data_IF_302334101811
#
_entry.id   IF_302334101811
#
_cell.length_a   1.000
_cell.length_b   1.000
_cell.length_c   1.000
_cell.angle_alpha   90.00
_cell.angle_beta   90.00
_cell.angle_gamma   90.00
#
_symmetry.space_group_name_H-M   'P 1'
#
loop_
_entity.id
_entity.type
_entity.pdbx_description
1 polymer ?
#
# COMPACT_ATOMS: atom_id res chain seq x y z
N UNK A 1 8.91 -9.90 24.92
CA UNK A 1 9.35 -8.59 25.56
C UNK A 1 8.80 -7.55 24.90
N UNK A 2 7.59 -6.87 25.31
CA UNK A 2 6.72 -6.40 24.80
C UNK A 2 6.37 -5.10 23.72
N UNK A 3 6.45 -5.26 22.42
CA UNK A 3 6.38 -4.49 21.70
C UNK A 3 5.55 -3.01 21.77
N UNK A 4 4.47 -3.58 22.71
CA UNK A 4 3.12 -2.69 22.63
C UNK A 4 3.77 -1.63 23.12
N UNK A 5 5.00 -1.92 24.36
CA UNK A 5 5.42 -1.02 25.82
C UNK A 5 6.35 -0.03 25.03
N UNK A 6 7.21 -0.58 23.85
CA UNK A 6 7.99 0.96 22.77
C UNK A 6 7.14 1.46 22.54
N UNK A 7 6.17 1.17 21.75
CA UNK A 7 5.11 2.20 20.76
C UNK A 7 4.36 3.23 21.88
N UNK A 8 3.95 2.90 22.95
CA UNK A 8 3.71 4.08 23.86
C UNK A 8 4.30 4.77 24.14
N UNK A 9 5.65 4.71 24.24
CA UNK A 9 6.39 6.54 24.73
C UNK A 9 6.37 7.33 23.21
N UNK A 10 6.32 6.48 21.81
CA UNK A 10 6.17 7.44 21.06
C UNK A 10 4.93 8.41 20.73
N UNK A 11 3.80 8.07 21.32
CA UNK A 11 2.06 8.45 21.06
C UNK A 11 2.17 9.58 22.37
N UNK A 12 1.71 10.93 21.66
CA UNK A 12 0.88 11.39 22.49
C UNK A 12 0.19 11.53 23.85
N UNK A 13 0.40 11.46 25.23
CA UNK A 13 -0.48 11.46 25.88
C UNK A 13 -1.86 11.66 25.90
N UNK A 14 -2.90 10.82 25.71
CA UNK A 14 -4.53 10.87 25.71
C UNK A 14 -4.97 10.16 24.65
N UNK A 15 -3.36 9.44 23.62
CA UNK A 15 -4.15 9.26 22.11
C UNK A 15 -4.59 7.37 22.36
N UNK A 16 -5.61 7.06 22.30
CA UNK A 16 -5.59 5.35 22.57
C UNK A 16 -4.88 4.59 21.65
N UNK A 17 -3.50 4.25 21.58
CA UNK A 17 -2.58 3.69 20.56
C UNK A 17 -3.09 2.19 20.25
N UNK A 18 -4.08 1.33 21.04
CA UNK A 18 -4.33 -0.03 20.91
C UNK A 18 -5.56 0.00 19.96
N UNK A 19 -6.40 1.11 19.90
CA UNK A 19 -7.97 1.17 19.08
C UNK A 19 -6.75 1.77 17.68
N UNK A 20 -6.34 3.11 17.51
CA UNK A 20 -5.57 3.15 16.03
C UNK A 20 -4.26 1.94 15.38
N UNK A 21 -4.33 1.16 16.17
CA UNK A 21 -3.17 0.02 15.56
C UNK A 21 -4.23 -0.76 15.29
N UNK A 22 -5.53 -1.25 15.79
CA UNK A 22 -6.08 -1.72 15.43
C UNK A 22 -7.23 -1.90 14.27
N UNK A 23 -7.51 -0.22 14.16
CA UNK A 23 -7.87 0.21 12.67
C UNK A 23 -6.83 0.02 11.45
N UNK A 24 -6.05 0.44 12.04
CA UNK A 24 -4.86 0.47 11.28
C UNK A 24 -4.54 -0.74 10.51
N UNK A 25 -4.26 -2.08 11.04
CA UNK A 25 -4.61 -3.38 11.27
C UNK A 25 -5.51 -3.91 10.48
N UNK A 26 -6.42 -3.55 10.69
CA UNK A 26 -8.23 -4.00 9.92
C UNK A 26 -8.23 -3.09 8.77
N UNK A 27 -7.82 -1.84 8.16
CA UNK A 27 -6.88 -1.02 7.41
C UNK A 27 -6.90 -1.32 6.56
N UNK A 28 -5.36 -2.53 7.05
CA UNK A 28 -4.16 -3.21 5.94
C UNK A 28 -4.72 -4.45 5.69
N UNK A 29 -5.72 -5.22 6.47
CA UNK A 29 -6.22 -6.58 5.78
C UNK A 29 -7.43 -6.32 5.31
N UNK A 30 -7.91 -5.20 4.94
CA UNK A 30 -8.78 -4.93 4.30
C UNK A 30 -8.65 -4.54 2.88
N UNK A 31 -7.15 -4.36 2.60
CA UNK A 31 -6.48 -3.59 1.46
C UNK A 31 -5.42 -4.97 1.27
N UNK A 32 -5.35 -5.50 1.61
CA UNK A 32 -5.17 -6.87 1.15
C UNK A 32 -6.11 -7.86 0.57
N UNK A 33 -7.23 -8.06 1.24
CA UNK A 33 -8.50 -8.68 0.81
C UNK A 33 -8.66 -8.38 -1.04
N UNK A 34 -8.35 -6.69 -0.79
CA UNK A 34 -9.16 -5.97 -1.71
C UNK A 34 -7.61 -6.04 -3.02
N UNK A 35 -6.92 -6.45 -2.53
CA UNK A 35 -5.34 -6.94 -3.33
C UNK A 35 -5.40 -8.47 -4.09
N UNK A 36 -5.76 -9.21 -3.25
CA UNK A 36 -6.35 -10.32 -3.61
C UNK A 36 -7.47 -10.25 -4.85
N UNK A 37 -8.12 -9.44 -5.58
CA UNK A 37 -9.03 -8.93 -6.82
C UNK A 37 -7.85 -8.76 -8.34
N UNK A 38 -6.68 -8.87 -7.96
CA UNK A 38 -5.36 -8.70 -8.84
C UNK A 38 -5.62 -10.32 -9.53
N UNK A 39 -5.17 -11.12 -8.27
CA UNK A 39 -5.29 -12.56 -8.79
C UNK A 39 -6.66 -13.06 -9.43
N UNK A 40 -7.50 -12.83 -9.18
CA UNK A 40 -8.63 -13.50 -10.17
C UNK A 40 -8.40 -12.60 -11.57
N UNK A 41 -8.30 -11.54 -11.10
CA UNK A 41 -8.13 -10.48 -12.82
C UNK A 41 -7.23 -11.75 -13.74
N UNK A 42 -5.95 -11.32 -13.40
CA UNK A 42 -4.53 -12.04 -14.10
C UNK A 42 -5.43 -13.49 -14.46
N UNK A 43 -5.82 -14.48 -13.77
CA UNK A 43 -6.26 -15.76 -13.80
C UNK A 43 -7.31 -16.11 -14.51
N UNK A 44 -8.60 -14.37 -15.03
CA UNK A 44 -9.04 -14.69 -16.20
C UNK A 44 -8.47 -14.37 -17.36
N UNK A 45 -7.51 -13.83 -17.38
CA UNK A 45 -6.97 -12.88 -18.59
C UNK A 45 -5.66 -14.42 -18.99
N UNK A 46 -5.06 -14.79 -17.95
CA UNK A 46 -4.65 -16.04 -18.08
C UNK A 46 -5.66 -17.42 -18.76
N UNK A 47 -6.36 -17.62 -18.53
CA UNK A 47 -7.12 -18.81 -19.15
C UNK A 47 -7.70 -18.35 -20.36
N UNK A 48 -7.62 -17.09 -20.83
CA UNK A 48 -8.21 -16.56 -22.23
C UNK A 48 -7.00 -17.21 -23.12
N UNK A 49 -5.80 -17.03 -22.71
CA UNK A 49 -4.45 -17.39 -23.58
C UNK A 49 -4.44 -18.90 -24.06
N UNK A 50 -5.51 -19.62 -23.62
CA UNK A 50 -5.94 -21.28 -24.25
C UNK A 50 -6.90 -21.24 -25.01
N UNK A 51 -6.95 -22.24 -25.67
CA UNK A 51 -7.61 -22.23 -26.83
C UNK A 51 -8.57 -24.25 -26.01
N UNK A 52 -9.83 -24.25 -26.63
CA UNK A 52 -10.07 -25.65 -26.69
C UNK A 52 -9.81 -26.43 -27.94
N UNK A 53 -9.14 -27.23 -27.88
CA UNK A 53 -9.04 -27.60 -29.09
C UNK A 53 -9.65 -29.25 -29.40
N UNK A 54 -10.75 -29.12 -28.34
CA UNK A 54 -11.17 -30.50 -28.47
C UNK A 54 -10.98 -31.02 -27.20
N UNK A 55 -9.73 -31.51 -27.48
CA UNK A 55 -9.22 -33.06 -26.39
C UNK A 55 -8.46 -32.33 -25.73
N UNK A 56 -7.38 -31.09 -25.99
CA UNK A 56 -6.37 -30.48 -24.71
C UNK A 56 -6.15 -29.21 -25.12
N UNK A 57 -6.23 -28.54 -23.81
CA UNK A 57 -5.75 -26.84 -23.80
C UNK A 57 -4.79 -26.54 -24.09
N UNK A 58 -4.60 -25.90 -25.58
CA UNK A 58 -3.54 -25.45 -26.25
C UNK A 58 -3.20 -23.78 -26.21
N UNK A 59 -2.08 -23.27 -25.82
CA UNK A 59 -1.62 -22.05 -26.15
C UNK A 59 -1.88 -21.54 -27.48
N UNK A 60 -2.51 -20.60 -27.25
CA UNK A 60 -2.98 -19.41 -28.44
C UNK A 60 -1.40 -18.51 -28.74
N UNK A 61 -0.74 -18.87 -29.32
CA UNK A 61 0.59 -18.04 -29.48
C UNK A 61 -0.19 -16.84 -30.31
N UNK A 62 -0.83 -16.65 -30.71
CA UNK A 62 -1.67 -15.01 -31.25
C UNK A 62 -2.49 -14.45 -30.35
N UNK A 63 -2.67 -14.93 -29.32
CA UNK A 63 -3.32 -14.09 -28.30
C UNK A 63 -1.98 -13.68 -27.47
N UNK A 64 -2.28 -11.94 -26.71
CA UNK A 64 -1.08 -11.52 -26.23
C UNK A 64 -2.08 -11.09 -24.50
N UNK A 65 -0.77 -11.23 -23.83
CA UNK A 65 -1.31 -11.11 -22.54
C UNK A 65 -1.14 -9.69 -22.25
N UNK A 66 -2.58 -9.07 -21.87
CA UNK A 66 -2.62 -7.85 -21.49
C UNK A 66 -1.69 -6.80 -20.53
N UNK A 67 -1.02 -5.90 -20.45
CA UNK A 67 -0.12 -5.51 -19.78
C UNK A 67 -0.01 -5.42 -18.68
N UNK A 68 0.79 -5.76 -17.60
CA UNK A 68 0.84 -5.72 -16.21
C UNK A 68 0.42 -4.24 -15.45
N UNK A 69 0.34 -3.35 -16.10
CA UNK A 69 -0.61 -1.92 -15.25
C UNK A 69 -1.97 -2.47 -15.00
N UNK A 70 -2.44 -2.81 -16.86
CA UNK A 70 -4.07 -3.18 -16.53
C UNK A 70 -4.54 -4.11 -16.19
N UNK A 71 -3.66 -5.26 -15.49
CA UNK A 71 -4.13 -6.72 -15.30
C UNK A 71 -3.75 -6.00 -13.31
N UNK A 72 -3.03 -5.25 -12.96
CA UNK A 72 -2.85 -4.83 -11.88
C UNK A 72 -3.87 -3.60 -11.17
N UNK A 73 -4.15 -2.69 -12.64
CA UNK A 73 -5.51 -1.86 -12.01
C UNK A 73 -5.32 -0.60 -10.82
N UNK A 74 -6.75 -0.93 -10.24
CA UNK A 74 -6.41 0.22 -9.17
C UNK A 74 -6.06 -1.00 -7.90
N UNK A 75 -5.47 -2.05 -7.72
CA UNK A 75 -5.61 -3.22 -6.95
C UNK A 75 -4.67 -2.86 -5.69
N UNK A 76 -3.50 -1.70 -5.81
CA UNK A 76 -3.16 -1.19 -4.65
C UNK A 76 -3.69 0.42 -4.54
N UNK A 77 -4.43 0.81 -4.96
CA UNK A 77 -5.10 1.94 -4.80
C UNK A 77 -5.72 2.52 -3.38
N UNK A 78 -6.27 1.27 -2.71
CA UNK A 78 -6.49 1.12 -1.28
C UNK A 78 -5.62 1.26 -0.34
N UNK A 79 -4.27 1.14 -0.39
CA UNK A 79 -2.96 1.31 0.22
C UNK A 79 -2.87 2.76 0.30
N UNK A 80 -2.88 3.20 -0.70
CA UNK A 80 -2.59 4.41 -1.22
C UNK A 80 -3.36 5.42 -0.19
N UNK A 81 -4.41 5.01 -0.48
CA UNK A 81 -5.89 5.31 0.52
C UNK A 81 -5.50 5.70 1.99
N UNK A 82 -5.52 4.44 2.11
CA UNK A 82 -5.03 4.08 3.59
C UNK A 82 -3.50 5.05 4.10
N UNK A 83 -2.96 5.04 3.25
CA UNK A 83 -1.71 6.38 3.64
C UNK A 83 -2.12 7.61 3.55
N UNK A 84 -2.75 8.28 2.55
CA UNK A 84 -3.43 9.06 2.99
C UNK A 84 -4.36 9.69 3.77
N UNK A 85 -5.35 8.90 4.48
CA UNK A 85 -5.55 9.21 5.76
C UNK A 85 -4.90 8.59 6.84
N UNK A 86 -3.77 8.29 6.99
CA UNK A 86 -3.02 7.87 7.79
C UNK A 86 -2.26 9.35 7.99
N UNK A 87 -2.12 10.00 7.09
CA UNK A 87 -1.31 11.31 7.18
C UNK A 87 -2.13 12.41 7.43
N UNK A 88 -3.48 12.06 6.99
CA UNK A 88 -5.07 13.45 7.86
C UNK A 88 -5.10 13.19 9.08
N UNK A 89 -4.87 12.06 9.37
CA UNK A 89 -4.75 11.93 10.58
C UNK A 89 -3.82 12.47 11.95
N UNK A 90 -2.94 12.60 11.42
CA UNK A 90 -1.39 12.55 11.73
C UNK A 90 -1.52 14.82 11.85
N UNK A 91 -1.89 15.27 10.82
CA UNK A 91 -2.08 16.99 10.29
C UNK A 91 -3.26 16.82 11.60
N UNK A 92 -4.11 16.12 11.34
CA UNK A 92 -5.62 16.47 12.50
C UNK A 92 -4.83 16.53 14.01
N UNK A 93 -4.17 15.35 14.38
CA UNK A 93 -3.34 15.35 15.73
C UNK A 93 -2.95 16.12 15.92
N UNK A 94 -1.67 16.83 14.89
CA UNK A 94 -1.05 18.10 15.38
C UNK A 94 -1.55 19.15 15.28
N UNK A 95 -2.70 19.68 14.39
CA UNK A 95 -3.55 20.62 14.81
C UNK A 95 -4.25 20.77 16.05
N UNK A 96 -4.87 19.71 16.24
CA UNK A 96 -6.06 19.53 18.02
C UNK A 96 -4.66 19.70 18.97
N UNK A 97 -3.44 19.12 19.04
CA UNK A 97 -2.81 19.22 20.00
C UNK A 97 -1.96 20.87 19.53
N UNK A 98 -2.28 21.35 18.85
CA UNK A 98 -1.72 22.63 18.65
C UNK A 98 -2.72 24.28 18.71
N UNK A 99 -3.84 23.84 18.84
CA UNK A 99 -5.18 24.21 19.00
C UNK A 99 -5.60 24.40 20.40
N UNK A 100 -5.75 23.09 21.06
CA UNK A 100 -6.55 23.28 21.47
C UNK A 100 -6.56 22.78 23.14
N UNK A 101 -4.88 21.96 23.72
CA UNK A 101 -4.87 21.11 24.89
C UNK A 101 -4.12 22.03 25.46
N UNK A 102 -4.91 22.18 27.17
CA UNK A 102 -3.60 22.73 28.38
C UNK A 102 -2.77 21.56 28.38
N UNK A 103 -2.16 21.25 27.56
CA UNK A 103 -0.75 20.57 27.47
C UNK A 103 0.18 21.26 26.64
N UNK A 104 -0.37 22.40 25.67
CA UNK A 104 0.55 23.48 25.29
C UNK A 104 1.67 24.33 25.86
N UNK A 105 1.13 24.82 27.85
CA UNK A 105 1.49 24.94 28.80
C UNK A 105 2.60 24.42 29.52
N UNK A 106 1.96 23.21 29.34
CA UNK A 106 3.20 21.85 29.86
C UNK A 106 4.37 21.24 28.58
N UNK A 107 3.95 21.50 27.59
CA UNK A 107 4.80 21.23 26.61
C UNK A 107 5.97 22.57 26.31
N UNK A 108 5.61 24.23 26.76
CA UNK A 108 6.01 24.99 26.40
C UNK A 108 7.33 24.85 27.81
N UNK A 109 7.26 24.45 28.71
CA UNK A 109 8.25 24.11 29.71
C UNK A 109 9.60 23.15 29.47
N UNK A 110 8.97 21.82 28.08
CA UNK A 110 10.53 21.41 27.87
C UNK A 110 11.20 22.21 27.05
N UNK A 111 12.62 22.23 27.30
CA UNK A 111 13.38 22.77 26.69
C UNK A 111 13.51 22.95 25.30
N UNK A 112 13.09 21.63 24.67
CA UNK A 112 12.67 21.66 23.00
C UNK A 112 11.60 21.39 22.69
N UNK A 113 11.05 22.36 21.87
CA UNK A 113 9.85 22.85 21.43
C UNK A 113 8.93 22.32 19.89
N UNK A 114 10.50 21.41 19.76
CA UNK A 114 9.86 20.08 18.65
C UNK A 114 9.72 18.92 19.10
N UNK A 115 9.88 18.84 20.16
CA UNK A 115 9.20 17.08 20.87
C UNK A 115 7.87 16.57 20.40
N UNK A 116 7.14 17.51 20.50
CA UNK A 116 5.67 17.33 20.58
C UNK A 116 5.21 16.84 18.75
N UNK A 117 5.32 18.09 18.13
CA UNK A 117 5.51 17.67 16.40
C UNK A 117 6.53 16.27 16.06
N UNK A 118 7.59 16.16 16.89
CA UNK A 118 7.84 14.99 16.24
C UNK A 118 7.46 13.58 16.91
N UNK A 119 7.08 13.62 18.62
CA UNK A 119 5.86 12.24 19.16
C UNK A 119 4.61 12.03 17.63
N UNK A 120 4.09 13.18 18.06
CA UNK A 120 2.79 13.30 17.02
C UNK A 120 2.97 12.47 15.41
N UNK A 121 4.51 13.35 14.61
CA UNK A 121 4.39 12.87 13.34
C UNK A 121 5.25 11.44 13.03
N UNK A 122 5.69 10.84 14.66
CA UNK A 122 6.74 9.94 13.96
C UNK A 122 5.88 8.59 14.10
N UNK A 123 4.93 8.17 14.70
CA UNK A 123 3.74 7.28 14.95
C UNK A 123 3.13 7.37 12.96
N UNK A 124 2.23 7.77 12.71
CA UNK A 124 2.04 8.33 11.10
C UNK A 124 2.64 7.93 10.00
N UNK A 125 4.15 8.67 10.18
CA UNK A 125 4.81 8.49 9.60
C UNK A 125 5.33 6.63 9.54
N UNK A 126 5.29 6.54 10.80
CA UNK A 126 5.56 4.92 10.60
C UNK A 126 4.77 4.07 10.00
N UNK A 127 3.17 4.54 10.15
CA UNK A 127 2.18 3.77 9.79
C UNK A 127 2.02 4.30 8.06
N UNK A 128 2.47 5.26 7.68
CA UNK A 128 2.41 5.61 5.97
C UNK A 128 3.63 4.67 5.39
N UNK A 129 4.64 4.63 5.95
CA UNK A 129 6.01 3.77 5.35
C UNK A 129 6.12 2.44 6.05
N UNK A 130 5.14 2.66 6.32
CA UNK A 130 4.52 0.90 6.33
C UNK A 130 3.50 0.10 5.23
N UNK A 131 2.52 1.21 5.03
CA UNK A 131 1.68 0.96 4.13
C UNK A 131 2.60 0.71 2.69
N UNK A 132 3.33 2.02 2.54
CA UNK A 132 4.05 2.04 1.06
C UNK A 132 5.28 0.90 1.22
N UNK A 133 5.49 -0.02 2.12
CA UNK A 133 6.60 -0.87 2.01
C UNK A 133 5.32 -1.81 1.64
N UNK A 134 4.42 -2.48 2.17
CA UNK A 134 3.87 -2.88 2.26
C UNK A 134 2.84 -2.76 0.34
N UNK A 135 2.46 -1.68 -0.30
CA UNK A 135 2.07 -1.98 -1.44
C UNK A 135 3.16 -2.29 -2.68
N UNK A 136 4.60 -1.56 -2.10
CA UNK A 136 5.88 -2.02 -2.90
C UNK A 136 6.04 -3.55 -3.25
N UNK A 137 5.97 -4.02 -1.61
CA UNK A 137 6.54 -5.52 -2.04
C UNK A 137 5.42 -6.31 -2.40
N UNK A 138 3.94 -5.80 -2.43
CA UNK A 138 3.08 -6.20 -3.39
C UNK A 138 3.09 -6.63 -4.68
N UNK A 139 3.44 -5.11 -5.24
CA UNK A 139 3.89 -5.14 -6.49
C UNK A 139 5.08 -5.59 -7.09
N UNK A 140 6.22 -5.67 -6.09
CA UNK A 140 6.93 -6.89 -6.98
C UNK A 140 6.59 -7.90 -6.74
N UNK A 141 5.82 -8.73 -5.76
CA UNK A 141 5.40 -10.20 -5.74
C UNK A 141 4.12 -10.24 -6.94
N UNK A 142 3.63 -9.27 -7.53
CA UNK A 142 2.54 -9.27 -8.70
C UNK A 142 3.05 -9.12 -9.51
N UNK A 143 4.34 -8.35 -9.79
CA UNK A 143 4.97 -8.54 -10.96
C UNK A 143 6.04 -9.56 -11.25
N UNK A 144 6.23 -10.90 -10.34
CA UNK A 144 7.03 -11.68 -10.12
C UNK A 144 6.36 -12.93 -10.55
N UNK A 145 5.13 -12.91 -10.11
CA UNK A 145 4.03 -13.89 -10.59
C UNK A 145 4.24 -13.99 -12.14
N UNK A 146 3.32 -12.59 -12.57
CA UNK A 146 2.90 -12.04 -13.65
C UNK A 146 4.39 -12.67 -14.74
N UNK A 147 5.92 -12.38 -14.31
CA UNK A 147 6.49 -12.59 -15.41
C UNK A 147 6.93 -14.09 -15.33
N UNK A 148 6.63 -15.08 -13.87
CA UNK A 148 6.99 -16.47 -14.08
C UNK A 148 5.93 -16.86 -14.53
N UNK A 149 4.83 -16.58 -14.84
CA UNK A 149 3.53 -17.29 -14.99
C UNK A 149 3.45 -17.60 -16.39
N UNK A 150 3.28 -16.29 -17.23
CA UNK A 150 3.08 -15.80 -18.23
C UNK A 150 4.19 -16.32 -19.41
N UNK A 151 3.94 -17.51 -20.56
CA UNK A 151 4.23 -18.15 -21.58
C UNK A 151 5.28 -16.39 -22.30
N UNK A 152 6.51 -16.83 -22.49
CA UNK A 152 7.00 -15.42 -23.08
C UNK A 152 6.60 -15.56 -24.50
N UNK A 153 5.91 -16.41 -25.26
CA UNK A 153 5.50 -16.24 -26.53
C UNK A 153 3.98 -15.12 -26.62
N UNK A 154 3.33 -14.93 -25.20
CA UNK A 154 2.28 -13.98 -24.96
C UNK A 154 3.19 -12.67 -24.32
N UNK A 155 3.59 -12.57 -24.02
CA UNK A 155 4.31 -11.47 -23.08
C UNK A 155 4.78 -10.06 -24.04
N UNK A 156 3.90 -9.13 -24.04
CA UNK A 156 4.45 -7.99 -24.36
C UNK A 156 6.02 -7.29 -23.92
N UNK A 157 6.67 -6.95 -25.12
CA UNK A 157 7.70 -6.43 -24.34
C UNK A 157 7.87 -5.05 -23.76
N UNK A 158 8.93 -4.36 -22.97
CA UNK A 158 8.89 -3.91 -21.66
C UNK A 158 7.96 -3.20 -20.85
N UNK A 159 7.72 -4.63 -20.21
CA UNK A 159 6.55 -4.38 -19.51
C UNK A 159 7.37 -3.73 -17.87
N UNK A 160 8.25 -3.34 -17.89
CA UNK A 160 8.78 -2.63 -16.42
C UNK A 160 9.14 -1.18 -16.51
N UNK A 161 9.03 -0.93 -18.19
CA UNK A 161 9.46 0.46 -18.53
C UNK A 161 8.10 1.45 -18.37
N UNK A 162 6.36 0.26 -18.97
CA UNK A 162 5.37 0.74 -18.84
C UNK A 162 4.75 1.11 -17.50
N UNK A 163 5.15 0.33 -16.29
CA UNK A 163 4.80 0.85 -15.02
C UNK A 163 6.06 2.17 -14.73
N UNK A 164 6.77 2.45 -15.20
CA UNK A 164 7.15 3.69 -14.72
C UNK A 164 6.50 4.90 -15.63
N UNK A 165 6.15 4.31 -17.32
CA UNK A 165 5.50 6.22 -17.69
C UNK A 165 3.97 5.67 -16.97
N UNK A 166 3.41 5.29 -16.18
CA UNK A 166 2.27 5.15 -15.71
C UNK A 166 2.36 6.26 -14.53
N UNK A 167 3.54 5.66 -13.50
CA UNK A 167 4.24 6.42 -12.05
C UNK A 167 4.21 7.73 -12.40
N UNK A 168 5.16 7.96 -13.76
CA UNK A 168 6.13 9.32 -14.28
C UNK A 168 4.58 9.89 -14.60
N UNK A 169 3.77 9.55 -15.70
CA UNK A 169 3.34 10.05 -16.19
C UNK A 169 3.70 10.68 -17.87
N UNK A 170 4.84 10.24 -17.90
CA UNK A 170 5.62 10.09 -19.20
C UNK A 170 5.09 9.04 -20.54
N UNK A 171 4.43 9.01 -21.31
CA UNK A 171 4.01 8.42 -22.20
C UNK A 171 5.35 7.86 -22.74
N UNK A 172 5.37 6.46 -23.13
CA UNK A 172 6.29 5.62 -23.70
C UNK A 172 5.38 5.34 -24.81
#
# INVERSE_FOLDING_TARGET
>A
MNHKKKLVHYAPPGVNLGQELGWFASGIGASLLYSLGFLFRYSREYQLLFLWDGTAKVLNTSAVMPNFVQVLGGSLDTFLVLALSMAAVAIYHYSYHYQGSKSIYLMQRLPNRWELPRRCLTLPLMGVSACLCVALLLLLIYYAVYMAFTPRACLAPYQWQKIWSVILGVGI
#
